data_IF_003359523569
#
_entry.id   IF_003359523569
#
_cell.length_a   1.000
_cell.length_b   1.000
_cell.length_c   1.000
_cell.angle_alpha   90.00
_cell.angle_beta   90.00
_cell.angle_gamma   90.00
#
_symmetry.space_group_name_H-M   'P 1'
#
loop_
_entity.id
_entity.type
_entity.pdbx_description
1 polymer ?
#
# COMPACT_ATOMS: atom_id res chain seq x y z
N UNK A 1 7.95 -10.63 2.33
CA UNK A 1 7.02 -9.32 4.11
C UNK A 1 7.74 -8.17 3.71
N UNK A 2 6.70 -7.34 4.18
CA UNK A 2 7.31 -5.62 3.75
C UNK A 2 7.99 -5.46 4.77
N UNK A 3 9.09 -4.46 4.88
CA UNK A 3 10.04 -4.16 5.69
C UNK A 3 9.85 -3.28 7.00
N UNK A 4 10.66 -2.93 8.14
CA UNK A 4 10.03 -2.12 8.99
C UNK A 4 10.20 -0.92 8.75
N UNK A 5 9.39 0.28 9.44
CA UNK A 5 9.35 1.69 8.94
C UNK A 5 10.07 2.53 8.50
N UNK A 6 11.70 2.26 9.02
CA UNK A 6 12.85 2.36 8.68
C UNK A 6 12.99 2.37 7.30
N UNK A 7 12.37 1.76 6.68
CA UNK A 7 13.08 1.34 4.93
C UNK A 7 12.08 2.30 4.04
N UNK A 8 11.49 3.40 4.93
CA UNK A 8 10.55 3.94 4.18
C UNK A 8 10.28 5.51 4.72
N UNK A 9 11.25 6.19 4.56
CA UNK A 9 11.84 7.14 5.70
C UNK A 9 10.46 8.60 4.87
N UNK A 10 10.36 8.35 3.78
CA UNK A 10 9.86 9.58 2.76
C UNK A 10 8.39 9.06 3.47
N UNK A 11 7.89 7.80 3.02
CA UNK A 11 5.94 7.76 3.08
C UNK A 11 5.62 7.63 4.60
N UNK A 12 6.87 7.58 5.97
CA UNK A 12 6.79 7.50 7.40
C UNK A 12 6.60 9.21 7.68
N UNK A 13 7.55 10.13 6.90
CA UNK A 13 7.74 11.48 7.16
C UNK A 13 6.14 12.46 6.62
N UNK A 14 5.10 12.27 5.27
CA UNK A 14 4.75 12.72 4.60
C UNK A 14 3.05 11.56 4.94
N UNK A 15 3.27 10.47 5.26
CA UNK A 15 2.29 9.57 5.41
C UNK A 15 2.19 9.06 6.85
N UNK A 16 0.92 9.04 7.25
CA UNK A 16 0.73 7.75 8.27
C UNK A 16 1.08 6.27 8.07
N UNK A 17 1.87 5.77 7.61
CA UNK A 17 2.27 4.59 7.11
C UNK A 17 2.37 3.41 8.60
N UNK A 18 1.11 2.37 8.26
CA UNK A 18 1.01 1.88 9.57
C UNK A 18 1.79 0.34 8.87
N UNK A 19 2.43 -0.79 9.14
CA UNK A 19 2.97 -1.86 8.85
C UNK A 19 1.91 -2.90 10.15
N UNK A 20 1.31 -4.05 9.61
CA UNK A 20 0.43 -5.07 9.95
C UNK A 20 1.53 -5.91 11.11
N UNK A 21 2.30 -6.53 10.43
CA UNK A 21 2.77 -6.94 11.39
C UNK A 21 3.41 -6.15 12.94
N UNK A 22 4.26 -5.39 12.21
CA UNK A 22 5.08 -4.29 13.17
C UNK A 22 4.69 -3.46 14.05
N UNK A 23 3.68 -2.51 13.69
CA UNK A 23 3.20 -1.63 14.24
C UNK A 23 1.37 -2.15 14.63
N UNK A 24 1.24 -2.93 13.85
CA UNK A 24 -0.48 -3.38 14.65
C UNK A 24 -0.63 -4.84 15.37
N UNK A 25 1.57 -5.48 15.35
CA UNK A 25 1.03 -6.27 16.23
C UNK A 25 0.24 -7.45 15.57
N UNK A 26 -0.14 -8.10 14.53
CA UNK A 26 -1.17 -8.75 13.91
C UNK A 26 -0.41 -9.45 13.24
N UNK A 27 0.68 -10.33 13.31
CA UNK A 27 0.76 -11.58 12.51
C UNK A 27 -0.50 -12.38 12.36
N UNK A 28 -0.43 -13.05 11.23
CA UNK A 28 -1.29 -14.12 9.95
C UNK A 28 -2.79 -13.62 10.49
N UNK A 29 -3.16 -12.14 10.52
CA UNK A 29 -4.28 -11.60 10.10
C UNK A 29 -4.87 -11.77 8.41
N UNK A 30 -5.92 -12.13 8.63
CA UNK A 30 -6.32 -12.56 7.68
C UNK A 30 -7.14 -11.37 6.44
N UNK A 31 -6.67 -12.09 4.83
CA UNK A 31 -6.47 -11.03 4.40
C UNK A 31 -8.41 -9.60 4.56
N UNK A 32 -9.54 -10.29 4.82
CA UNK A 32 -10.56 -9.71 4.62
C UNK A 32 -10.59 -9.10 5.56
N UNK A 33 -9.87 -9.36 7.09
CA UNK A 33 -9.71 -8.40 8.26
C UNK A 33 -9.03 -6.98 8.12
N UNK A 34 -7.91 -7.14 7.17
CA UNK A 34 -6.91 -6.36 6.58
C UNK A 34 -7.55 -5.34 5.95
N UNK A 35 -8.63 -5.65 5.06
CA UNK A 35 -9.58 -4.81 3.91
C UNK A 35 -10.60 -3.99 4.99
N UNK A 36 -11.33 -4.99 5.60
CA UNK A 36 -11.70 -4.12 6.48
C UNK A 36 -11.52 -3.14 7.79
N UNK A 37 -10.54 -3.47 7.93
CA UNK A 37 -9.50 -2.48 8.99
C UNK A 37 -9.34 -1.18 8.01
N UNK A 38 -8.74 -1.11 6.70
CA UNK A 38 -8.46 -0.64 5.67
C UNK A 38 -9.56 0.54 5.66
N UNK A 39 -10.44 0.07 5.57
CA UNK A 39 -12.13 0.41 5.30
C UNK A 39 -12.42 1.44 6.34
N UNK A 40 -12.34 0.72 7.29
CA UNK A 40 -12.78 1.67 9.18
C UNK A 40 -12.09 2.68 9.46
N UNK A 41 -10.66 2.09 9.01
CA UNK A 41 -9.60 3.78 9.71
C UNK A 41 -9.66 4.53 8.24
N UNK A 42 -10.29 4.03 7.05
CA UNK A 42 -9.99 5.34 5.76
C UNK A 42 -8.66 5.40 5.19
N UNK A 43 -7.49 4.01 5.26
CA UNK A 43 -6.76 3.60 5.02
C UNK A 43 -6.46 2.95 3.45
N UNK A 44 -5.60 3.31 3.20
CA UNK A 44 -5.01 2.39 1.75
C UNK A 44 -4.37 1.81 2.01
N UNK A 45 -4.48 0.34 1.15
CA UNK A 45 -3.50 -0.88 0.99
C UNK A 45 -2.02 -0.98 0.48
N UNK A 46 -1.21 -1.06 0.85
CA UNK A 46 -0.54 -1.53 -0.08
C UNK A 46 0.00 -2.77 0.56
N UNK A 47 0.13 -3.34 -0.75
CA UNK A 47 0.87 -5.05 -0.57
C UNK A 47 1.67 -5.18 -2.25
N UNK A 48 2.61 -6.56 -2.04
CA UNK A 48 3.01 -7.41 -3.17
C UNK A 48 2.39 -7.91 -3.63
N UNK A 49 1.17 -8.60 -2.49
CA UNK A 49 0.13 -9.87 -3.15
C UNK A 49 -0.98 -9.35 -3.85
N UNK A 50 -0.93 -8.79 -4.84
CA UNK A 50 -1.80 -7.80 -5.60
C UNK A 50 -2.89 -8.78 -5.74
N UNK A 51 -2.75 -9.81 -6.05
CA UNK A 51 -3.97 -10.75 -6.83
C UNK A 51 -4.39 -11.44 -5.48
N UNK A 52 -4.30 -11.46 -4.13
CA UNK A 52 -5.20 -11.29 -3.38
C UNK A 52 -6.28 -10.71 -2.61
N UNK A 53 -5.53 -9.26 -3.00
CA UNK A 53 -6.27 -8.81 -2.51
C UNK A 53 -7.14 -7.44 -3.39
N UNK A 54 -7.47 -7.58 -4.89
CA UNK A 54 -7.86 -7.00 -6.01
C UNK A 54 -8.80 -6.78 -6.03
N UNK A 55 -9.73 -8.06 -6.18
CA UNK A 55 -10.86 -8.53 -5.98
C UNK A 55 -11.59 -7.78 -4.65
N UNK A 56 -11.40 -8.55 -3.67
CA UNK A 56 -12.43 -7.67 -2.38
C UNK A 56 -11.86 -6.76 -2.26
N UNK A 57 -11.15 -5.71 -2.42
CA UNK A 57 -10.76 -4.35 -2.50
C UNK A 57 -11.34 -3.25 -3.08
N UNK A 58 -11.59 -4.02 -4.66
CA UNK A 58 -13.05 -3.36 -5.35
C UNK A 58 -14.23 -3.54 -5.05
N UNK A 59 -14.84 -4.56 -4.63
CA UNK A 59 -15.80 -4.49 -4.23
C UNK A 59 -16.22 -3.64 -2.79
N UNK A 60 -15.49 -3.68 -1.96
CA UNK A 60 -15.59 -3.00 -0.99
C UNK A 60 -15.06 -1.01 -0.93
N UNK A 61 -14.90 -0.89 -1.74
CA UNK A 61 -14.47 0.85 -2.40
C UNK A 61 -13.31 0.79 -1.34
N UNK A 62 -11.91 0.19 -1.46
CA UNK A 62 -10.78 0.32 -0.66
C UNK A 62 -10.27 0.23 -1.81
N UNK A 63 -9.03 1.49 -1.76
CA UNK A 63 -8.12 1.70 -2.48
C UNK A 63 -6.75 0.69 -2.51
N UNK A 64 -6.24 0.12 -3.40
CA UNK A 64 -4.87 -0.53 -3.41
C UNK A 64 -4.11 -0.42 -3.91
N UNK A 65 -2.50 -0.04 -3.67
CA UNK A 65 -1.61 0.28 -4.42
C UNK A 65 -0.75 -1.41 -4.34
N UNK A 66 -1.06 -1.80 -5.08
CA UNK A 66 0.21 -2.95 -5.65
C UNK A 66 1.63 -2.72 -6.09
N UNK A 67 2.17 -3.30 -5.37
CA UNK A 67 4.38 -3.26 -5.84
C UNK A 67 4.55 -4.37 -6.56
N UNK A 68 5.62 -4.17 -7.41
CA UNK A 68 5.76 -5.77 -8.14
C UNK A 68 6.68 -6.28 -7.06
N UNK A 69 7.29 -7.27 -7.61
CA UNK A 69 8.09 -7.82 -6.35
C UNK A 69 9.33 -7.63 -6.58
N UNK A 70 9.98 -7.30 -7.16
CA UNK A 70 11.00 -6.74 -8.12
C UNK A 70 11.47 -5.54 -7.62
N UNK A 71 10.48 -4.83 -6.97
CA UNK A 71 10.67 -3.32 -6.82
C UNK A 71 11.35 -3.09 -5.85
N UNK A 72 12.28 -2.19 -5.50
CA UNK A 72 13.38 -2.11 -4.07
C UNK A 72 12.48 -0.92 -3.61
N UNK A 73 12.80 -1.04 -1.97
CA UNK A 73 12.36 -0.68 -1.22
C UNK A 73 12.05 1.27 -1.53
N UNK A 74 13.32 1.61 -1.60
CA UNK A 74 13.80 3.23 -1.99
C UNK A 74 12.63 3.52 -3.05
N UNK A 75 12.33 3.02 -4.28
CA UNK A 75 11.82 2.94 -5.30
C UNK A 75 10.21 2.87 -5.16
N UNK A 76 9.75 1.76 -4.56
CA UNK A 76 8.89 1.83 -3.62
C UNK A 76 8.42 3.20 -2.71
N UNK A 77 9.17 3.56 -1.77
CA UNK A 77 9.27 4.90 -0.90
C UNK A 77 9.08 6.10 -1.73
N UNK A 78 9.92 6.53 -2.94
CA UNK A 78 9.60 7.42 -3.44
C UNK A 78 8.34 7.21 -4.56
N UNK A 79 7.77 5.99 -5.30
CA UNK A 79 6.89 6.15 -6.07
C UNK A 79 5.37 6.32 -5.39
N UNK A 80 5.33 5.74 -4.40
CA UNK A 80 4.20 5.46 -3.39
C UNK A 80 4.17 7.20 -3.30
N UNK A 81 4.95 7.50 -2.84
CA UNK A 81 4.85 8.45 -2.13
C UNK A 81 4.59 9.89 -2.59
N UNK A 82 5.06 9.93 -4.10
CA UNK A 82 4.91 10.74 -5.37
C UNK A 82 3.11 10.18 -5.73
N UNK A 83 2.92 9.36 -6.01
CA UNK A 83 1.58 8.48 -6.06
C UNK A 83 0.53 9.56 -5.54
N UNK A 84 0.61 9.56 -3.92
CA UNK A 84 -0.25 9.84 -2.45
C UNK A 84 -0.11 11.57 -2.91
N UNK A 85 1.10 12.23 -2.99
CA UNK A 85 0.95 13.51 -3.23
C UNK A 85 0.01 14.18 -4.40
N UNK A 86 0.21 13.25 -5.45
CA UNK A 86 -0.88 13.97 -6.72
C UNK A 86 -2.32 13.45 -6.22
N UNK A 87 -2.53 12.35 -5.70
CA UNK A 87 -3.81 12.01 -5.45
C UNK A 87 -4.97 13.37 -4.73
N UNK A 88 -5.73 13.80 -5.80
CA UNK A 88 -7.14 14.92 -5.08
C UNK A 88 -7.74 14.64 -4.51
N UNK A 89 -8.27 13.25 -4.27
CA UNK A 89 -9.31 12.58 -3.07
C UNK A 89 -9.18 11.88 -2.30
N UNK A 90 -9.50 12.31 -0.82
CA UNK A 90 -9.02 11.54 0.68
C UNK A 90 -10.16 10.67 0.74
N UNK A 91 -11.17 10.05 -0.49
CA UNK A 91 -12.33 9.38 0.47
C UNK A 91 -12.11 8.09 -0.62
N UNK A 92 -12.01 7.29 0.57
CA UNK A 92 -11.68 5.80 -0.53
C UNK A 92 -12.61 5.41 -1.67
N UNK A 93 -12.48 5.12 -2.78
CA UNK A 93 -12.73 4.92 -4.22
C UNK A 93 -12.73 3.51 -5.03
N UNK A 94 -11.54 2.66 -4.18
CA UNK A 94 -12.05 1.28 -5.02
C UNK A 94 -10.60 1.22 -5.90
N UNK A 95 -10.08 2.44 -6.47
CA UNK A 95 -8.61 2.36 -6.79
C UNK A 95 -7.52 1.65 -6.92
N UNK A 96 -7.37 0.70 -8.00
CA UNK A 96 -6.13 0.14 -7.64
C UNK A 96 -5.11 0.50 -8.65
N UNK A 97 -3.88 0.84 -7.85
CA UNK A 97 -2.47 1.17 -8.60
C UNK A 97 -1.29 0.45 -8.40
N UNK A 98 -0.80 -0.04 -9.61
CA UNK A 98 0.06 -0.88 -9.57
C UNK A 98 1.28 0.06 -9.79
N UNK A 99 2.34 -0.14 -8.93
CA UNK A 99 3.69 0.26 -8.89
C UNK A 99 4.64 -0.43 -9.12
N UNK A 100 5.06 -0.66 -10.82
CA UNK A 100 5.93 -1.64 -11.57
C UNK A 100 7.95 -0.53 -11.25
N UNK A 101 8.58 -1.62 -11.65
CA UNK A 101 10.46 -1.26 -11.67
C UNK A 101 10.27 -0.16 -12.57
N UNK A 102 10.81 1.25 -12.69
CA UNK A 102 11.50 2.15 -13.98
C UNK A 102 12.22 0.91 -14.79
N UNK A 103 11.37 0.62 -15.80
CA UNK A 103 12.55 0.84 -17.09
C UNK A 103 13.37 1.59 -16.51
N UNK A 104 14.74 1.54 -17.08
CA UNK A 104 15.68 2.48 -17.09
C UNK A 104 16.06 2.44 -18.57
N UNK A 105 15.45 3.20 -19.33
CA UNK A 105 15.70 3.20 -20.98
C UNK A 105 17.47 3.36 -20.70
N UNK A 106 18.07 2.59 -21.47
CA UNK A 106 19.77 2.93 -21.25
C UNK A 106 19.82 3.81 -22.55
#
# INVERSE_FOLDING_TARGET
MMPRRERFPHLNNFHDLKHIVHDMKKPGIKDSQIIMMAKRNGRILLTKNVKHFIGSCGDKKVDLIGVGDLVGFEEIDRKVSAYLRKRKTRKMTGIFQNIVQSSRRQ
#
